data_IF_084684163121
#
_entry.id   IF_084684163121
#
_cell.length_a   1.000
_cell.length_b   1.000
_cell.length_c   1.000
_cell.angle_alpha   90.00
_cell.angle_beta   90.00
_cell.angle_gamma   90.00
#
_symmetry.space_group_name_H-M   'P 1'
#
loop_
_entity.id
_entity.type
_entity.pdbx_description
1 polymer ?
#
# COMPACT_ATOMS: atom_id res chain seq x y z
N UNK A 1 18.71 13.05 -23.31
CA UNK A 1 18.94 13.32 -22.22
C UNK A 1 18.31 13.87 -20.99
N UNK A 2 17.35 14.79 -21.39
CA UNK A 2 16.28 15.13 -19.94
C UNK A 2 15.30 13.98 -19.73
N UNK A 3 15.02 13.35 -20.95
CA UNK A 3 13.97 12.72 -20.71
C UNK A 3 14.52 11.28 -19.56
N UNK A 4 15.99 10.66 -20.23
CA UNK A 4 16.32 9.36 -19.60
C UNK A 4 16.55 9.90 -17.93
N UNK A 5 16.96 11.28 -17.65
CA UNK A 5 16.75 11.76 -16.10
C UNK A 5 15.89 11.22 -15.49
N UNK A 6 14.79 11.90 -16.38
CA UNK A 6 13.77 12.27 -15.69
C UNK A 6 13.02 10.61 -15.27
N UNK A 7 13.24 9.58 -16.28
CA UNK A 7 13.31 8.22 -16.09
C UNK A 7 13.81 7.48 -14.95
N UNK A 8 15.02 7.68 -14.62
CA UNK A 8 15.87 7.27 -13.56
C UNK A 8 15.52 7.94 -12.31
N UNK A 9 14.82 9.12 -12.11
CA UNK A 9 14.88 9.62 -11.26
C UNK A 9 13.35 8.86 -10.38
N UNK A 10 12.05 8.88 -11.83
CA UNK A 10 10.78 8.19 -10.78
C UNK A 10 11.11 6.54 -11.08
N UNK A 11 12.14 6.01 -11.79
CA UNK A 11 12.46 4.85 -10.90
C UNK A 11 13.12 4.49 -10.21
N UNK A 12 14.08 5.31 -9.60
CA UNK A 12 14.84 5.54 -7.94
C UNK A 12 13.65 5.49 -6.87
N UNK A 13 12.96 6.70 -7.38
CA UNK A 13 11.89 6.96 -6.00
C UNK A 13 10.55 6.05 -5.90
N UNK A 14 10.40 5.65 -6.96
CA UNK A 14 9.03 4.28 -6.89
C UNK A 14 9.55 2.99 -6.66
N UNK A 15 11.17 3.05 -6.60
CA UNK A 15 11.84 1.62 -5.91
C UNK A 15 12.17 1.95 -4.30
N UNK A 16 12.06 3.26 -4.42
CA UNK A 16 12.25 3.25 -2.90
C UNK A 16 11.31 3.05 -1.98
N UNK A 17 9.91 3.82 -2.39
CA UNK A 17 8.80 3.32 -1.87
C UNK A 17 8.05 1.68 -1.62
N UNK A 18 8.78 1.30 -2.92
CA UNK A 18 8.14 0.02 -2.81
C UNK A 18 8.99 -1.04 -1.98
N UNK A 19 10.13 -0.65 -1.72
CA UNK A 19 11.31 -1.39 -1.07
C UNK A 19 10.46 -0.81 0.68
N UNK A 20 9.71 0.35 1.04
CA UNK A 20 9.03 0.54 2.09
C UNK A 20 8.29 -0.05 2.99
N UNK A 21 7.02 -0.05 1.55
CA UNK A 21 5.84 -0.92 2.06
C UNK A 21 6.60 -2.37 2.26
N UNK A 22 6.81 -3.09 1.08
CA UNK A 22 7.28 -4.27 1.61
C UNK A 22 8.37 -5.08 2.52
N UNK A 23 9.01 -3.74 3.55
CA UNK A 23 9.53 -3.99 4.79
C UNK A 23 8.82 -3.60 5.45
N UNK A 24 7.82 -2.64 5.34
CA UNK A 24 6.41 -2.35 6.47
C UNK A 24 5.81 -3.55 6.77
N UNK A 25 5.18 -4.65 5.61
CA UNK A 25 4.64 -5.62 6.00
C UNK A 25 5.43 -6.69 6.48
N UNK A 26 6.79 -6.88 5.96
CA UNK A 26 7.76 -7.90 6.51
C UNK A 26 8.01 -7.75 8.04
N UNK A 27 8.12 -6.13 8.69
CA UNK A 27 8.31 -6.42 10.01
C UNK A 27 7.02 -5.87 11.18
N UNK A 28 5.65 -6.49 10.48
CA UNK A 28 4.47 -6.56 11.67
C UNK A 28 3.64 -5.03 10.95
N UNK A 29 4.42 -4.03 10.50
CA UNK A 29 3.99 -3.11 9.93
C UNK A 29 4.11 -1.69 10.93
N UNK A 30 6.03 -2.08 11.33
CA UNK A 30 6.66 -0.76 11.42
C UNK A 30 6.78 0.27 10.64
N UNK A 31 5.93 1.46 10.76
CA UNK A 31 6.19 2.61 10.01
C UNK A 31 7.99 2.97 9.14
N UNK A 32 8.50 2.49 9.42
CA UNK A 32 9.95 2.98 9.36
C UNK A 32 11.11 1.37 9.98
N UNK A 33 11.06 0.56 8.64
CA UNK A 33 11.65 -0.87 8.34
C UNK A 33 13.06 -0.71 8.57
N UNK A 34 14.05 -1.44 8.97
CA UNK A 34 15.60 -1.33 9.01
C UNK A 34 16.14 -1.48 7.49
N UNK A 35 17.17 -0.35 7.32
CA UNK A 35 17.42 -0.41 6.16
C UNK A 35 18.25 -1.64 5.30
N UNK A 36 18.69 -2.65 6.41
CA UNK A 36 18.45 -3.75 5.61
C UNK A 36 18.13 -4.42 5.20
N UNK A 37 16.45 -4.66 5.81
CA UNK A 37 14.92 -5.23 4.98
C UNK A 37 15.02 -4.75 3.84
N UNK A 38 15.09 -3.15 3.12
CA UNK A 38 14.82 -2.73 2.55
C UNK A 38 15.87 -2.99 1.24
N UNK A 39 17.02 -3.42 1.56
CA UNK A 39 18.05 -3.26 0.40
C UNK A 39 17.87 -4.98 0.29
N UNK A 40 17.23 -6.04 1.27
CA UNK A 40 17.31 -7.21 0.98
C UNK A 40 15.79 -7.43 -0.08
N UNK A 41 14.70 -6.56 -0.08
CA UNK A 41 13.51 -6.93 -0.86
C UNK A 41 13.95 -5.85 -1.87
N UNK A 42 15.02 -4.76 -1.92
CA UNK A 42 15.80 -3.85 -3.00
C UNK A 42 16.01 -5.57 -4.04
N UNK A 43 17.16 -6.06 -3.71
CA UNK A 43 17.69 -7.15 -4.40
C UNK A 43 17.14 -8.32 -5.32
N UNK A 44 16.30 -8.78 -3.83
CA UNK A 44 15.22 -9.84 -4.59
C UNK A 44 14.35 -9.18 -5.57
N UNK A 45 13.81 -8.21 -5.51
CA UNK A 45 12.89 -7.48 -6.81
C UNK A 45 13.99 -7.14 -7.89
N UNK A 46 14.97 -6.50 -7.75
CA UNK A 46 15.77 -7.26 -9.03
C UNK A 46 16.12 -8.03 -9.64
N UNK A 47 16.32 -9.04 -8.73
CA UNK A 47 16.88 -10.34 -8.78
C UNK A 47 15.92 -10.95 -10.00
N UNK A 48 14.74 -10.99 -9.48
CA UNK A 48 13.33 -11.50 -10.11
C UNK A 48 13.17 -11.08 -11.32
N UNK A 49 12.84 -9.43 -11.72
CA UNK A 49 13.02 -8.15 -12.98
C UNK A 49 14.45 -9.14 -13.88
N UNK A 50 15.51 -9.05 -13.41
CA UNK A 50 16.35 -9.77 -14.03
C UNK A 50 15.95 -11.19 -15.05
N UNK A 51 15.48 -12.14 -13.79
CA UNK A 51 15.57 -13.58 -14.21
C UNK A 51 14.25 -13.88 -15.02
N UNK A 52 12.78 -12.58 -14.86
CA UNK A 52 11.94 -12.81 -15.88
C UNK A 52 12.48 -12.21 -17.49
N UNK A 53 13.51 -11.10 -17.31
CA UNK A 53 13.91 -10.94 -18.35
C UNK A 53 14.88 -11.84 -19.13
N UNK A 54 15.68 -12.66 -18.26
CA UNK A 54 16.38 -13.43 -19.25
C UNK A 54 15.53 -14.65 -19.59
N UNK A 55 14.28 -15.19 -19.02
CA UNK A 55 13.49 -16.57 -19.32
C UNK A 55 12.63 -16.28 -20.54
N UNK A 56 12.28 -14.95 -20.51
CA UNK A 56 11.37 -14.83 -21.73
C UNK A 56 11.39 -13.05 -22.23
N UNK A 57 12.07 -12.39 -21.67
CA UNK A 57 12.08 -10.68 -22.07
C UNK A 57 10.93 -10.25 -21.58
N UNK A 58 10.73 -9.41 -22.48
CA UNK A 58 9.24 -8.51 -21.57
C UNK A 58 8.13 -8.93 -21.71
N UNK A 59 7.72 -10.12 -22.69
CA UNK A 59 6.49 -10.50 -22.91
C UNK A 59 6.40 -11.46 -21.27
N UNK A 60 7.67 -12.32 -20.63
CA UNK A 60 7.41 -12.78 -19.43
C UNK A 60 7.22 -11.93 -18.28
N UNK A 61 7.68 -10.81 -18.44
CA UNK A 61 7.53 -9.80 -17.18
C UNK A 61 6.14 -9.22 -17.09
N UNK A 62 5.57 -9.26 -18.33
CA UNK A 62 4.25 -8.65 -18.52
C UNK A 62 3.17 -9.89 -18.04
N UNK A 63 3.34 -11.01 -18.67
CA UNK A 63 2.51 -12.06 -17.91
C UNK A 63 2.70 -12.48 -17.26
N UNK A 64 3.59 -12.47 -15.55
CA UNK A 64 4.08 -12.46 -14.66
C UNK A 64 3.03 -11.59 -13.91
N UNK A 65 3.54 -10.35 -14.31
CA UNK A 65 2.90 -9.03 -13.94
C UNK A 65 1.10 -9.38 -13.54
N UNK A 66 0.23 -9.79 -14.71
CA UNK A 66 -1.09 -10.24 -15.30
C UNK A 66 -1.17 -11.33 -13.83
N UNK A 67 -0.51 -12.13 -14.00
CA UNK A 67 -0.76 -13.29 -13.22
C UNK A 67 -1.01 -13.25 -11.51
N UNK A 68 0.02 -12.18 -11.61
CA UNK A 68 -0.18 -11.92 -9.91
C UNK A 68 -0.55 -10.44 -9.66
N UNK A 69 -1.04 -9.81 -10.90
CA UNK A 69 -2.08 -8.54 -10.02
C UNK A 69 -3.51 -8.80 -10.30
N UNK A 70 -4.10 -10.25 -10.85
CA UNK A 70 -5.33 -10.31 -10.86
C UNK A 70 -5.86 -11.02 -9.94
N UNK A 71 -5.47 -11.70 -8.69
CA UNK A 71 -5.54 -12.51 -7.27
C UNK A 71 -5.44 -11.10 -6.36
N UNK A 72 -4.28 -10.13 -6.72
CA UNK A 72 -4.37 -9.09 -5.89
C UNK A 72 -5.48 -8.09 -6.11
N UNK A 73 -5.73 -7.95 -7.38
CA UNK A 73 -7.17 -7.13 -7.65
C UNK A 73 -8.53 -7.41 -6.23
N UNK A 74 -9.10 -8.58 -6.47
CA UNK A 74 -9.64 -9.02 -5.89
C UNK A 74 -9.43 -8.69 -3.94
N UNK A 75 -8.42 -8.92 -4.09
CA UNK A 75 -8.22 -8.31 -2.49
C UNK A 75 -8.17 -6.60 -2.49
N UNK A 76 -7.64 -5.61 -3.30
CA UNK A 76 -7.94 -4.20 -3.82
C UNK A 76 -9.50 -4.16 -3.40
N UNK A 77 -10.18 -4.95 -3.91
CA UNK A 77 -11.64 -4.82 -4.03
C UNK A 77 -12.49 -4.98 -2.91
N UNK A 78 -12.10 -6.00 -1.90
CA UNK A 78 -12.20 -6.44 -0.58
C UNK A 78 -11.90 -5.23 0.21
N UNK A 79 -10.76 -4.80 0.39
CA UNK A 79 -10.24 -3.63 1.14
C UNK A 79 -10.91 -2.16 0.84
N UNK A 80 -11.66 -2.14 -0.82
CA UNK A 80 -12.33 -0.77 -0.63
C UNK A 80 -13.91 -0.96 0.26
N UNK A 81 -14.22 -2.16 -0.04
CA UNK A 81 -15.75 -2.75 0.71
C UNK A 81 -15.03 -2.30 2.29
N UNK A 82 -14.06 -3.33 2.23
CA UNK A 82 -14.11 -2.59 4.32
C UNK A 82 -13.71 -1.84 4.70
N UNK A 83 -12.96 -0.61 4.17
CA UNK A 83 -12.96 0.94 4.11
C UNK A 83 -14.23 1.41 4.13
N UNK A 84 -14.98 1.42 3.12
CA UNK A 84 -16.27 2.16 2.76
C UNK A 84 -17.04 1.88 4.01
N UNK A 85 -17.36 0.15 4.44
CA UNK A 85 -17.84 0.22 5.88
C UNK A 85 -17.58 0.44 7.46
N UNK A 86 -15.96 0.49 7.29
CA UNK A 86 -15.38 1.36 8.56
C UNK A 86 -15.95 3.27 8.49
N UNK A 87 -16.20 3.56 7.39
CA UNK A 87 -15.96 5.03 7.24
C UNK A 87 -17.48 5.16 7.56
N UNK A 88 -18.52 4.39 6.87
CA UNK A 88 -19.31 4.22 7.86
C UNK A 88 -20.05 4.49 9.19
N UNK A 89 -19.67 3.30 9.41
CA UNK A 89 -19.47 2.69 10.90
C UNK A 89 -19.12 3.95 12.04
N UNK A 90 -17.52 4.42 11.53
CA UNK A 90 -17.37 5.90 12.02
C UNK A 90 -18.15 6.82 12.06
N UNK A 91 -18.80 7.47 11.35
CA UNK A 91 -19.99 8.00 10.74
C UNK A 91 -21.11 8.17 11.51
N UNK A 92 -21.55 7.08 11.76
CA UNK A 92 -22.72 6.53 12.57
C UNK A 92 -22.15 6.76 13.87
N UNK A 93 -21.16 6.34 14.79
CA UNK A 93 -20.75 6.65 15.64
C UNK A 93 -20.53 8.06 16.09
N UNK A 94 -20.01 8.62 15.44
CA UNK A 94 -19.65 10.28 15.75
C UNK A 94 -21.23 11.25 16.18
N UNK A 95 -22.30 10.77 15.14
CA UNK A 95 -23.53 10.85 15.24
C UNK A 95 -24.42 10.68 16.48
N UNK A 96 -24.05 9.32 17.11
CA UNK A 96 -24.46 9.23 18.68
C UNK A 96 -23.96 10.09 19.28
N UNK A 97 -22.75 9.72 19.58
CA UNK A 97 -21.57 10.40 20.58
C UNK A 97 -22.39 12.14 20.90
N UNK A 98 -22.65 13.05 19.63
CA UNK A 98 -22.96 14.57 19.65
C UNK A 98 -24.28 14.58 20.05
N UNK A 99 -25.44 13.36 19.79
CA UNK A 99 -26.35 13.46 20.47
C UNK A 99 -26.41 12.94 21.55
N UNK A 100 -25.00 12.01 22.56
CA UNK A 100 -25.00 12.17 23.84
C UNK A 100 -24.66 13.16 24.67
N UNK A 101 -23.56 13.74 24.30
CA UNK A 101 -23.07 15.28 24.60
C UNK A 101 -24.10 16.17 24.84
N UNK A 102 -24.66 16.35 23.35
CA UNK A 102 -26.34 17.11 24.20
C UNK A 102 -27.43 17.10 24.69
N UNK A 103 -26.83 15.65 25.08
CA UNK A 103 -28.17 14.93 25.94
C UNK A 103 -27.24 15.27 28.01
N UNK A 104 -26.54 15.24 27.80
CA UNK A 104 -25.74 15.48 29.20
C UNK A 104 -25.56 17.32 29.45
N UNK A 105 -25.48 17.74 28.22
CA UNK A 105 -25.08 19.33 28.65
C UNK A 105 -26.74 19.77 29.31
N UNK A 106 -27.59 19.69 28.44
CA UNK A 106 -29.09 19.76 28.94
C UNK A 106 -29.44 19.54 30.44
N UNK A 107 -28.88 18.28 30.79
CA UNK A 107 -28.88 18.02 32.11
C UNK A 107 -28.04 18.78 33.11
N UNK A 108 -26.70 18.99 32.55
CA UNK A 108 -25.63 19.94 33.51
C UNK A 108 -26.46 21.26 33.54
N UNK A 109 -27.29 21.97 32.79
CA UNK A 109 -27.93 23.71 32.44
C UNK A 109 -29.22 23.42 33.04
N UNK A 110 -29.52 22.33 33.63
CA UNK A 110 -30.72 21.90 34.53
C UNK A 110 -30.20 22.13 36.00
#
# INVERSE_FOLDING_TARGET
GLATVLVLLFFVASGDSATLVLGMMSTGGQANPSARVKIVWGLLVSGIAISLLLAGGVKAVQTATIVFALPFTLVIVLMAVALWRGVREDWDAEQKRDKLLRRRMREVLK
#
